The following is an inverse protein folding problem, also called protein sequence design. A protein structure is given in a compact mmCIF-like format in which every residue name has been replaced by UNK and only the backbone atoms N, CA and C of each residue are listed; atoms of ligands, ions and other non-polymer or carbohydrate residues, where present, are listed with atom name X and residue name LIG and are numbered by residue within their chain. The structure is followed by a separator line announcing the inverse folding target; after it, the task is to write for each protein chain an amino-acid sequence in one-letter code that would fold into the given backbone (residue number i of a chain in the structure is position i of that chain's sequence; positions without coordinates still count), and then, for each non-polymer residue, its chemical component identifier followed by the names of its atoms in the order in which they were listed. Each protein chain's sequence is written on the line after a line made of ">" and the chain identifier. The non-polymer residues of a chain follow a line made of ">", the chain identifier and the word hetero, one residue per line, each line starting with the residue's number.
data_IF_815144361466
#
_entry.id   IF_815144361466
#
_cell.length_a   1.000
_cell.length_b   1.000
_cell.length_c   1.000
_cell.angle_alpha   90.00
_cell.angle_beta   90.00
_cell.angle_gamma   90.00
#
_symmetry.space_group_name_H-M   'P 1'
#
loop_
_entity.id
_entity.type
_entity.pdbx_description
1 polymer ?
#
# COMPACT_ATOMS: atom_id res chain seq x y z
N UNK A 1 -5.09 -1.69 -27.06
CA UNK A 1 -4.78 -0.95 -26.13
C UNK A 1 -5.87 -0.56 -25.09
N UNK A 2 -5.75 0.03 -23.95
CA UNK A 2 -6.86 0.82 -23.21
C UNK A 2 -5.34 1.76 -23.24
N UNK A 3 -6.40 3.44 -23.45
CA UNK A 3 -5.51 4.95 -23.82
C UNK A 3 -5.78 5.67 -22.60
N UNK A 4 -6.54 5.39 -21.62
CA UNK A 4 -7.06 6.07 -20.25
C UNK A 4 -6.33 5.44 -19.07
N UNK A 5 -5.88 5.53 -17.87
CA UNK A 5 -5.94 4.92 -16.50
C UNK A 5 -6.94 4.50 -16.05
N UNK A 6 -7.23 3.29 -15.27
CA UNK A 6 -8.25 2.38 -14.86
C UNK A 6 -8.62 3.16 -13.59
N UNK A 7 -7.46 3.37 -12.87
CA UNK A 7 -7.70 4.06 -11.81
C UNK A 7 -6.66 5.63 -11.73
N UNK A 8 -7.23 7.03 -11.23
CA UNK A 8 -6.59 8.26 -10.65
C UNK A 8 -7.16 8.29 -9.50
N UNK A 9 -5.71 8.37 -8.60
CA UNK A 9 -5.94 8.95 -6.91
C UNK A 9 -5.15 10.23 -6.80
N UNK A 10 -6.20 11.21 -6.37
CA UNK A 10 -5.63 12.64 -6.12
C UNK A 10 -5.57 12.84 -4.78
N UNK A 11 -4.30 12.45 -4.07
CA UNK A 11 -3.25 12.95 -2.77
C UNK A 11 -3.11 14.29 -1.95
N UNK A 12 -3.23 15.15 -2.52
CA UNK A 12 -3.52 16.63 -2.69
C UNK A 12 -2.08 17.41 -2.52
N UNK A 13 -0.81 16.06 -2.93
CA UNK A 13 0.46 16.38 -2.56
C UNK A 13 1.36 15.70 -3.02
N UNK A 14 2.74 15.82 -3.73
CA UNK A 14 3.30 15.41 -4.01
C UNK A 14 3.66 13.82 -3.72
N UNK A 15 4.03 12.87 -4.68
CA UNK A 15 4.12 11.76 -4.50
C UNK A 15 5.70 11.69 -4.67
N UNK A 16 6.54 11.04 -3.37
CA UNK A 16 7.40 10.14 -3.97
C UNK A 16 7.92 9.02 -3.65
N UNK A 17 6.88 8.06 -3.63
CA UNK A 17 6.66 6.88 -3.83
C UNK A 17 5.61 6.01 -4.03
N UNK A 18 6.00 5.00 -4.64
CA UNK A 18 4.31 4.05 -4.26
C UNK A 18 5.25 2.53 -4.31
N UNK A 19 4.53 1.57 -3.74
CA UNK A 19 5.04 0.24 -3.67
C UNK A 19 3.70 -1.02 -3.57
N UNK A 20 3.62 -1.46 -4.27
CA UNK A 20 2.58 -2.86 -3.84
C UNK A 20 3.15 -4.22 -3.06
N UNK A 21 2.16 -4.33 -2.34
CA UNK A 21 2.22 -4.97 -1.24
C UNK A 21 2.66 -6.69 -1.72
N UNK A 22 4.09 -7.40 -1.14
CA UNK A 22 4.20 -8.74 -1.50
C UNK A 22 3.13 -9.83 -1.42
N UNK A 23 2.08 -9.32 -0.82
CA UNK A 23 1.23 -10.50 0.16
C UNK A 23 -0.50 -10.25 -0.76
N UNK A 24 -0.61 -9.12 -1.32
CA UNK A 24 -2.26 -8.82 -1.82
C UNK A 24 -2.01 -8.16 -3.38
N UNK A 25 -2.54 -8.32 -4.53
CA UNK A 25 -2.83 -7.36 -5.42
C UNK A 25 -3.37 -6.24 -5.32
N UNK A 26 -4.55 -6.15 -4.35
CA UNK A 26 -5.13 -5.38 -4.29
C UNK A 26 -4.24 -4.35 -3.29
N UNK A 27 -3.41 -4.35 -2.85
CA UNK A 27 -3.00 -3.36 -1.66
C UNK A 27 -1.83 -2.94 -2.10
N UNK A 28 -1.64 -1.39 -1.96
CA UNK A 28 -0.50 -0.58 -1.87
C UNK A 28 0.01 0.10 -1.27
N UNK A 29 0.86 1.12 -0.81
CA UNK A 29 1.14 2.40 -0.48
C UNK A 29 1.50 3.32 -1.03
N UNK A 30 1.55 4.89 -0.92
CA UNK A 30 1.51 6.11 -1.25
C UNK A 30 2.35 6.31 -0.27
N UNK A 31 3.72 7.13 -0.26
CA UNK A 31 3.89 8.51 0.56
C UNK A 31 4.27 9.43 -0.60
N UNK A 32 3.67 10.50 0.51
CA UNK A 32 3.33 12.18 0.37
C UNK A 32 5.06 13.15 0.92
N UNK A 33 5.52 13.82 -0.20
CA UNK A 33 6.09 15.05 0.51
C UNK A 33 5.76 15.70 1.70
N UNK A 34 4.26 15.64 2.02
CA UNK A 34 3.79 16.25 3.64
C UNK A 34 3.94 15.52 4.42
N UNK A 35 4.70 14.15 4.43
CA UNK A 35 5.06 13.31 5.47
C UNK A 35 4.08 12.20 5.58
N UNK A 36 3.73 12.14 4.74
CA UNK A 36 1.85 10.82 4.77
C UNK A 36 2.53 9.92 4.40
N UNK A 37 2.04 8.52 5.01
CA UNK A 37 1.92 7.39 4.61
C UNK A 37 0.50 6.82 3.91
N UNK A 38 0.19 6.74 2.85
CA UNK A 38 -0.94 6.17 2.54
C UNK A 38 -1.01 4.99 2.61
N UNK A 39 -2.44 3.75 3.25
CA UNK A 39 -2.15 2.73 2.64
C UNK A 39 -3.53 2.05 1.76
N UNK A 40 -3.75 1.87 0.95
CA UNK A 40 -4.66 1.29 -0.26
C UNK A 40 -4.90 -0.18 0.33
N UNK A 41 -6.31 -0.57 0.03
CA UNK A 41 -6.74 -2.11 -0.05
C UNK A 41 -7.87 -1.69 -1.04
N UNK A 42 -7.82 -1.63 -2.95
CA UNK A 42 -8.85 -1.51 -3.72
C UNK A 42 -10.11 -2.50 -3.73
N UNK A 43 -9.82 -3.83 -3.03
CA UNK A 43 -11.16 -4.74 -2.55
C UNK A 43 -11.51 -4.41 -1.91
N UNK A 44 -11.38 -3.53 -0.54
CA UNK A 44 -12.04 -2.62 0.46
C UNK A 44 -12.69 -1.33 -0.04
N UNK A 45 -11.80 -0.41 -0.32
CA UNK A 45 -12.10 1.09 -0.59
C UNK A 45 -11.75 1.28 -2.22
N UNK A 46 -12.17 1.59 -3.14
CA UNK A 46 -11.75 1.41 -4.19
C UNK A 46 -10.75 3.29 -4.60
N UNK A 47 -11.46 4.06 -3.89
CA UNK A 47 -11.07 5.78 -4.02
C UNK A 47 -10.28 6.16 -2.52
N UNK A 48 -10.53 5.90 -1.59
CA UNK A 48 -9.83 6.40 -0.44
C UNK A 48 -8.72 5.68 -0.06
N UNK A 49 -7.56 5.82 0.61
CA UNK A 49 -6.99 4.95 1.71
C UNK A 49 -7.78 4.29 2.74
N UNK A 50 -7.01 3.33 3.21
CA UNK A 50 -7.99 2.80 4.36
C UNK A 50 -7.03 2.81 5.72
N UNK A 51 -6.04 3.63 4.99
CA UNK A 51 -5.00 4.46 6.19
C UNK A 51 -4.35 5.48 6.24
N UNK A 52 -4.35 6.58 6.97
CA UNK A 52 -2.96 7.67 6.19
C UNK A 52 -2.66 7.76 7.95
N UNK A 53 -1.67 8.07 7.46
CA UNK A 53 -0.26 8.14 8.84
C UNK A 53 0.41 9.31 8.71
N UNK A 54 0.53 10.31 9.43
CA UNK A 54 1.75 10.91 9.37
C UNK A 54 2.74 10.44 10.03
N UNK A 55 3.88 10.71 9.42
CA UNK A 55 5.18 10.08 9.54
C UNK A 55 6.03 11.13 10.45
N UNK A 56 6.15 12.02 9.29
CA UNK A 56 6.97 13.18 9.75
C UNK A 56 6.46 14.64 9.51
N UNK A 57 6.93 15.53 10.53
CA UNK A 57 6.06 16.63 10.34
C UNK A 57 6.35 17.28 8.39
N UNK A 58 5.03 18.16 8.18
CA UNK A 58 5.78 18.57 6.56
C UNK A 58 6.52 19.89 6.53
N UNK A 59 7.20 20.58 8.14
CA UNK A 59 8.29 21.28 7.68
C UNK A 59 9.01 21.67 7.99
N UNK A 60 9.66 20.33 7.85
CA UNK A 60 11.45 19.44 7.89
C UNK A 60 11.49 18.67 7.08
N UNK A 61 10.63 17.91 6.39
CA UNK A 61 11.32 16.49 6.05
C UNK A 61 10.16 16.21 5.31
N UNK A 62 10.76 15.41 3.93
CA UNK A 62 9.80 15.05 3.21
C UNK A 62 10.36 13.35 3.08
N UNK A 63 8.89 12.79 2.62
CA UNK A 63 9.06 11.15 2.46
C UNK A 63 9.58 10.94 1.33
N UNK A 64 10.57 10.29 0.82
CA UNK A 64 10.93 9.87 -0.42
C UNK A 64 10.82 8.60 -1.02
N UNK A 65 11.11 7.34 0.05
CA UNK A 65 10.95 6.09 -0.39
C UNK A 65 9.94 4.90 0.28
N UNK A 66 9.04 4.01 -0.36
CA UNK A 66 8.23 3.41 0.15
C UNK A 66 8.65 1.79 -0.15
N UNK A 67 9.12 0.96 0.28
CA UNK A 67 8.97 -0.55 0.66
C UNK A 67 8.21 -1.39 1.30
N UNK A 68 7.84 -2.20 1.21
CA UNK A 68 7.07 -3.58 1.41
C UNK A 68 8.18 -4.19 2.27
N UNK A 69 8.38 -5.62 3.57
CA UNK A 69 8.62 -6.35 3.33
C UNK A 69 8.93 -7.93 3.00
N UNK A 70 8.99 -8.66 1.88
CA UNK A 70 8.43 -9.37 1.57
C UNK A 70 8.17 -10.92 2.44
N UNK A 71 8.47 -10.87 3.95
CA UNK A 71 8.10 -12.00 4.32
C UNK A 71 7.38 -11.76 5.92
N UNK A 72 7.77 -10.43 6.33
CA UNK A 72 7.11 -9.55 7.83
C UNK A 72 6.23 -8.28 7.53
N UNK A 73 5.37 -8.47 8.42
CA UNK A 73 4.54 -7.12 8.05
C UNK A 73 5.15 -5.80 8.14
N UNK A 74 6.08 -5.58 7.58
CA UNK A 74 6.93 -3.96 7.79
C UNK A 74 6.79 -3.58 6.74
N UNK A 75 6.72 -2.30 6.85
CA UNK A 75 7.37 -1.41 5.83
C UNK A 75 8.18 -0.93 6.39
N UNK A 76 9.23 -0.01 5.39
CA UNK A 76 10.18 0.53 5.61
C UNK A 76 9.86 1.88 4.77
N UNK A 77 10.16 3.16 5.43
CA UNK A 77 10.35 5.12 4.62
C UNK A 77 11.49 5.65 5.02
N UNK A 78 12.11 6.09 3.41
CA UNK A 78 12.68 6.98 3.48
C UNK A 78 12.62 8.38 3.54
N UNK A 79 13.60 9.11 3.76
CA UNK A 79 12.63 10.96 3.79
C UNK A 79 14.46 11.73 3.40
N UNK A 80 14.17 12.50 2.83
CA UNK A 80 14.98 13.68 2.61
C UNK A 80 16.43 14.30 3.78
N UNK A 81 16.10 13.79 4.82
CA UNK A 81 17.61 13.40 5.38
C UNK A 81 18.34 12.87 5.56
N UNK A 82 18.09 11.58 4.95
CA UNK A 82 18.85 10.24 5.03
C UNK A 82 18.14 9.43 6.40
N UNK A 83 16.84 10.10 6.76
CA UNK A 83 16.55 9.06 8.40
C UNK A 83 15.78 7.87 7.69
N UNK A 84 15.84 6.89 7.96
CA UNK A 84 14.96 5.67 7.66
C UNK A 84 14.14 5.15 8.40
N UNK A 85 12.69 4.93 8.70
CA UNK A 85 11.72 4.66 9.42
C UNK A 85 11.39 3.46 9.44
N UNK A 86 10.97 2.46 9.83
CA UNK A 86 10.27 1.04 10.22
C UNK A 86 9.14 0.98 10.96
N UNK A 87 7.97 0.59 10.21
CA UNK A 87 6.64 0.51 10.93
C UNK A 87 6.31 -0.76 10.16
N UNK A 88 5.32 -1.41 11.81
CA UNK A 88 4.89 -2.36 11.91
C UNK A 88 3.14 -2.07 11.43
N UNK A 89 2.75 -2.61 9.84
CA UNK A 89 1.41 -2.47 9.66
C UNK A 89 0.58 -3.45 10.67
N UNK A 90 -1.09 -2.38 10.76
CA UNK A 90 -1.76 -3.06 11.79
C UNK A 90 -2.56 -4.22 11.56
N UNK A 91 -3.15 -5.04 12.04
CA UNK A 91 -3.96 -6.35 11.81
C UNK A 91 -5.03 -6.05 10.85
N UNK A 92 -5.25 -4.96 10.64
CA UNK A 92 -6.22 -4.91 9.49
C UNK A 92 -6.05 -4.65 7.82
N UNK A 93 -4.44 -4.36 8.51
CA UNK A 93 -3.55 -4.08 7.08
C UNK A 93 -2.64 -4.74 6.50
N UNK A 94 -2.76 -6.42 7.09
CA UNK A 94 -2.30 -7.63 6.88
C UNK A 94 -3.43 -8.73 6.26
N UNK A 95 -4.89 -8.64 6.78
CA UNK A 95 -5.30 -9.30 5.90
C UNK A 95 -5.76 -9.51 4.30
N UNK A 96 -5.20 -10.70 4.50
CA UNK A 96 -5.51 -12.10 3.27
C UNK A 96 -6.51 -12.32 3.43
N UNK A 97 -7.19 -11.92 2.42
CA UNK A 97 -9.10 -12.85 2.47
C UNK A 97 -8.67 -14.07 3.39
N UNK A 98 -9.93 -13.90 3.84
CA UNK A 98 -10.07 -15.54 5.02
C UNK A 98 -10.17 -16.44 4.08
N UNK A 99 -9.59 -17.13 4.25
CA UNK A 99 -9.68 -18.64 3.52
C UNK A 99 -11.39 -18.89 4.72
N UNK A 100 -11.66 -19.80 3.84
CA UNK A 100 -13.12 -20.32 4.40
C UNK A 100 -12.26 -21.69 5.03
N UNK A 101 -12.63 -21.72 6.14
CA UNK A 101 -12.37 -22.75 7.36
C UNK A 101 -12.50 -24.30 7.02
N UNK A 102 -10.76 -24.75 6.59
CA UNK A 102 -10.74 -25.91 5.67
C UNK A 102 -9.97 -26.18 4.41
N UNK A 103 -9.72 -24.62 4.14
CA UNK A 103 -9.23 -24.61 2.69
C UNK A 103 -7.23 -23.94 2.99
N UNK A 104 -6.40 -25.04 2.42
CA UNK A 104 -5.11 -23.85 2.96
C UNK A 104 -5.07 -22.42 2.28
N UNK A 105 -4.32 -21.95 3.00
CA UNK A 105 -3.32 -20.53 2.36
C UNK A 105 -2.72 -20.68 0.96
N UNK A 106 -3.19 -20.77 0.03
CA UNK A 106 -2.97 -21.31 -1.35
C UNK A 106 -2.18 -19.70 -1.94
N UNK A 107 -1.46 -19.14 -1.63
CA UNK A 107 -0.53 -18.32 -2.38
C UNK A 107 -0.75 -18.17 -3.64
N UNK A 108 -2.08 -18.79 -4.39
CA UNK A 108 -2.22 -18.81 -5.56
C UNK A 108 -2.38 -17.90 -6.35
N UNK A 109 -1.44 -17.41 -7.54
CA UNK A 109 -1.48 -16.69 -8.08
C UNK A 109 -2.76 -16.08 -8.86
N UNK A 110 -3.22 -17.24 -9.15
CA UNK A 110 -4.52 -17.53 -10.03
C UNK A 110 -5.54 -16.37 -9.37
N UNK A 111 -5.44 -16.83 -8.31
CA UNK A 111 -6.94 -15.97 -7.21
C UNK A 111 -6.54 -14.56 -7.18
N UNK A 112 -5.43 -14.50 -6.98
CA UNK A 112 -4.86 -13.18 -7.02
C UNK A 112 -5.11 -12.07 -8.13
N UNK A 113 -4.90 -12.84 -8.86
CA UNK A 113 -4.93 -12.37 -10.45
C UNK A 113 -6.67 -11.84 -10.81
N UNK A 114 -8.02 -12.99 -10.09
CA UNK A 114 -8.89 -12.67 -10.18
C UNK A 114 -9.55 -12.05 -9.22
N UNK A 115 -8.93 -11.24 -8.31
CA UNK A 115 -8.99 -10.38 -7.07
C UNK A 115 -9.21 -8.93 -7.98
N UNK A 116 -7.89 -9.18 -8.83
CA UNK A 116 -7.85 -7.61 -9.14
C UNK A 116 -8.56 -7.99 -10.92
N UNK A 117 -8.67 -8.72 -11.56
CA UNK A 117 -9.75 -8.48 -12.43
C UNK A 117 -11.11 -8.30 -12.37
N UNK A 118 -11.72 -8.98 -10.62
CA UNK A 118 -12.87 -8.48 -10.26
C UNK A 118 -13.19 -6.84 -10.06
N UNK A 119 -11.64 -5.98 -9.80
CA UNK A 119 -11.82 -4.72 -9.57
C UNK A 119 -11.71 -3.87 -10.88
N UNK A 120 -10.76 -4.39 -11.81
CA UNK A 120 -10.57 -3.83 -12.65
C UNK A 120 -11.92 -3.76 -14.10
#
# INVERSE_FOLDING_TARGET
>A
TIKVPVFTFDLMSAIGDVSWAPYSSTVFAAVTVDGIVHVFDLSINKYEAICQQLVVAKKKTKLTHIEFNPVHPVIIVGDDQGLISSFKLSPNLRKMPKVQRGQELSLDPEAEVIKMEHIL
#
